data_IF_268029617529
#
_entry.id   IF_268029617529
#
_cell.length_a   1.000
_cell.length_b   1.000
_cell.length_c   1.000
_cell.angle_alpha   90.00
_cell.angle_beta   90.00
_cell.angle_gamma   90.00
#
_symmetry.space_group_name_H-M   'P 1'
#
loop_
_entity.id
_entity.type
_entity.pdbx_description
1 polymer ?
#
# COMPACT_ATOMS: atom_id res chain seq x y z
N UNK A 1 -5.14 -14.84 58.29
CA UNK A 1 -4.64 -15.52 56.83
C UNK A 1 -5.84 -16.14 56.25
N UNK A 2 -6.53 -15.25 55.51
CA UNK A 2 -7.24 -15.69 54.19
C UNK A 2 -7.74 -14.51 53.84
N UNK A 3 -7.55 -13.45 52.98
CA UNK A 3 -7.71 -12.79 52.07
C UNK A 3 -6.78 -12.26 50.86
N UNK A 4 -6.35 -13.25 50.32
CA UNK A 4 -5.61 -13.02 48.91
C UNK A 4 -6.09 -14.13 48.32
N UNK A 5 -7.07 -13.86 47.34
CA UNK A 5 -7.51 -14.94 46.37
C UNK A 5 -8.51 -14.70 45.30
N UNK A 6 -8.66 -13.32 45.44
CA UNK A 6 -10.03 -13.01 44.24
C UNK A 6 -9.47 -12.29 42.92
N UNK A 7 -8.25 -11.22 43.22
CA UNK A 7 -7.79 -10.06 42.55
C UNK A 7 -6.65 -10.94 41.63
N UNK A 8 -5.49 -12.01 42.43
CA UNK A 8 -4.99 -12.58 41.25
C UNK A 8 -4.66 -13.85 40.28
N UNK A 9 -6.56 -14.68 40.61
CA UNK A 9 -7.30 -15.23 39.43
C UNK A 9 -8.09 -14.27 38.58
N UNK A 10 -8.59 -13.13 38.44
CA UNK A 10 -8.86 -12.51 37.58
C UNK A 10 -7.62 -12.25 36.69
N UNK A 11 -6.54 -11.67 36.95
CA UNK A 11 -5.05 -11.10 36.27
C UNK A 11 -4.49 -12.57 35.50
N UNK A 12 -4.68 -13.41 35.83
CA UNK A 12 -4.26 -14.86 34.83
C UNK A 12 -5.30 -15.44 34.25
N UNK A 13 -6.66 -14.98 34.05
CA UNK A 13 -7.57 -15.51 32.96
C UNK A 13 -7.43 -14.31 31.74
N UNK A 14 -7.14 -13.09 32.26
CA UNK A 14 -6.95 -12.41 30.84
C UNK A 14 -4.97 -12.44 30.05
N UNK A 15 -4.58 -13.62 30.44
CA UNK A 15 -3.40 -14.22 29.44
C UNK A 15 -3.82 -15.19 28.79
N UNK A 16 -4.82 -15.24 28.28
CA UNK A 16 -5.42 -16.58 27.18
C UNK A 16 -5.53 -15.67 25.32
N UNK A 17 -4.88 -16.58 24.87
CA UNK A 17 -5.03 -16.54 23.11
C UNK A 17 -4.42 -14.80 22.57
N UNK A 18 -2.89 -15.04 22.76
CA UNK A 18 -2.08 -14.35 21.61
C UNK A 18 -1.84 -15.89 20.57
N UNK A 19 -2.38 -15.27 20.10
CA UNK A 19 -2.61 -16.26 18.46
C UNK A 19 -1.15 -16.56 18.18
N UNK A 20 -0.84 -17.46 17.51
CA UNK A 20 0.60 -17.89 16.87
C UNK A 20 1.55 -16.46 16.43
N UNK A 21 2.73 -16.68 17.55
CA UNK A 21 2.95 -14.85 16.69
C UNK A 21 3.65 -15.93 15.43
N UNK A 22 3.07 -14.56 14.14
CA UNK A 22 3.63 -14.99 13.25
C UNK A 22 4.83 -14.01 12.74
N UNK A 23 5.77 -14.61 13.42
CA UNK A 23 7.18 -14.22 12.24
C UNK A 23 6.69 -13.45 11.19
N UNK A 24 7.57 -12.18 11.22
CA UNK A 24 7.76 -11.71 9.67
C UNK A 24 8.21 -12.73 8.22
N UNK A 25 7.12 -13.01 7.45
CA UNK A 25 7.09 -14.43 6.86
C UNK A 25 8.61 -13.81 5.74
N UNK A 26 9.54 -14.91 6.22
CA UNK A 26 10.80 -15.04 5.37
C UNK A 26 10.64 -14.69 4.20
N UNK A 27 11.12 -13.57 3.98
CA UNK A 27 10.77 -13.15 2.38
C UNK A 27 12.15 -14.31 1.25
N UNK A 28 11.23 -14.86 0.75
CA UNK A 28 11.73 -16.01 -0.27
C UNK A 28 13.21 -15.78 -0.62
N UNK A 29 14.33 -15.98 -0.29
CA UNK A 29 15.74 -16.07 -0.14
C UNK A 29 15.76 -16.19 -1.74
N UNK A 30 16.56 -16.13 -2.48
CA UNK A 30 16.41 -16.43 -3.66
C UNK A 30 17.40 -17.60 -3.79
N UNK A 31 16.97 -18.71 -3.60
CA UNK A 31 17.92 -20.04 -3.44
C UNK A 31 16.77 -20.79 -4.22
N UNK A 32 17.43 -21.26 -5.42
CA UNK A 32 16.91 -22.19 -6.54
C UNK A 32 15.95 -23.02 -5.85
N UNK A 33 14.81 -22.80 -5.70
CA UNK A 33 13.85 -24.25 -4.98
C UNK A 33 14.02 -25.68 -5.62
N UNK A 34 13.83 -26.38 -5.34
CA UNK A 34 14.47 -27.88 -5.85
C UNK A 34 13.75 -28.25 -6.95
N UNK A 35 12.81 -27.62 -7.52
CA UNK A 35 11.37 -27.74 -8.33
C UNK A 35 11.53 -26.99 -9.08
N UNK A 36 12.82 -25.93 -9.73
CA UNK A 36 12.57 -25.35 -11.09
C UNK A 36 11.24 -24.19 -11.36
N UNK A 37 10.62 -23.83 -10.36
CA UNK A 37 9.61 -22.67 -10.61
C UNK A 37 9.94 -21.46 -10.81
N UNK A 38 9.53 -20.98 -12.39
CA UNK A 38 10.34 -19.70 -12.80
C UNK A 38 9.85 -18.97 -11.66
N UNK A 39 11.35 -17.78 -11.36
CA UNK A 39 10.80 -16.45 -10.70
C UNK A 39 9.71 -16.04 -11.49
N UNK A 40 8.76 -15.32 -10.72
CA UNK A 40 7.87 -14.43 -10.85
C UNK A 40 8.90 -12.71 -11.61
N UNK A 41 8.35 -12.46 -12.74
CA UNK A 41 9.37 -11.40 -13.30
C UNK A 41 8.82 -9.98 -12.48
N UNK A 42 7.62 -9.89 -11.42
CA UNK A 42 7.25 -8.82 -10.52
C UNK A 42 7.11 -9.62 -9.49
N UNK A 43 7.61 -8.64 -8.21
CA UNK A 43 6.76 -9.12 -6.93
C UNK A 43 6.27 -7.42 -6.19
N UNK A 44 5.60 -7.67 -5.51
CA UNK A 44 4.60 -6.74 -5.28
C UNK A 44 4.72 -7.42 -3.74
N UNK A 45 4.60 -6.01 -2.97
CA UNK A 45 4.30 -6.26 -1.30
C UNK A 45 3.42 -5.57 -1.02
N UNK A 46 2.30 -5.88 -0.11
CA UNK A 46 1.14 -5.20 0.84
C UNK A 46 1.45 -5.11 2.23
N UNK A 47 1.44 -4.33 2.73
CA UNK A 47 2.16 -3.60 4.21
C UNK A 47 1.23 -3.08 5.35
N UNK A 48 0.45 -3.65 6.37
CA UNK A 48 0.00 -3.00 7.05
C UNK A 48 0.58 -2.36 8.23
N UNK A 49 0.89 -1.68 9.27
CA UNK A 49 1.26 -1.33 10.42
C UNK A 49 0.25 -0.35 11.35
N UNK A 50 -0.45 -1.04 12.65
CA UNK A 50 -1.01 -0.47 13.44
C UNK A 50 -0.40 0.41 14.26
N UNK A 51 -0.30 1.37 14.78
CA UNK A 51 0.55 2.13 15.25
C UNK A 51 -0.37 3.25 16.82
N UNK A 52 -1.70 3.22 16.91
CA UNK A 52 -2.39 2.94 18.25
C UNK A 52 -1.80 2.51 19.10
N UNK A 53 -1.47 1.52 19.46
CA UNK A 53 -0.89 0.92 20.53
C UNK A 53 0.49 0.87 20.77
N UNK A 54 1.27 1.80 19.56
CA UNK A 54 2.74 2.23 19.76
C UNK A 54 3.09 3.38 20.59
N UNK A 55 4.32 3.14 21.22
CA UNK A 55 4.95 4.44 22.08
C UNK A 55 3.62 4.79 23.03
N UNK A 56 2.98 4.06 24.25
CA UNK A 56 2.07 4.29 24.81
C UNK A 56 2.42 5.99 25.83
N UNK A 57 3.82 5.94 26.15
CA UNK A 57 4.34 6.98 26.87
C UNK A 57 4.90 8.29 26.61
N UNK A 58 4.57 8.41 24.62
CA UNK A 58 4.69 9.76 24.06
C UNK A 58 3.49 10.82 23.93
N UNK A 59 3.21 11.22 25.15
CA UNK A 59 1.98 12.54 25.33
C UNK A 59 2.17 13.36 24.26
N UNK A 60 3.48 14.10 23.66
CA UNK A 60 3.66 15.37 22.79
C UNK A 60 4.72 14.48 21.89
N UNK A 61 4.69 15.55 20.92
CA UNK A 61 5.71 15.15 19.92
C UNK A 61 7.05 15.07 20.39
N UNK A 62 7.54 15.71 21.15
CA UNK A 62 8.65 16.26 22.08
C UNK A 62 9.15 14.99 22.89
N UNK A 63 8.23 14.03 23.34
CA UNK A 63 8.73 12.56 24.09
C UNK A 63 9.02 11.93 23.41
N UNK A 64 8.74 11.83 21.87
CA UNK A 64 8.51 10.37 20.93
C UNK A 64 9.76 9.97 20.68
N UNK A 65 10.77 11.03 20.78
CA UNK A 65 12.58 10.74 20.71
C UNK A 65 12.58 9.84 21.54
N UNK A 66 12.27 9.95 22.89
CA UNK A 66 12.85 9.53 23.83
C UNK A 66 11.54 8.11 23.70
N UNK A 67 10.71 7.81 23.88
CA UNK A 67 9.51 7.02 23.90
C UNK A 67 10.31 5.72 22.43
N UNK A 68 10.68 6.34 21.71
CA UNK A 68 10.86 5.51 20.17
C UNK A 68 12.35 5.60 20.39
N UNK A 69 13.28 5.91 20.88
CA UNK A 69 14.34 5.62 21.02
C UNK A 69 15.37 5.18 19.99
N UNK A 70 14.93 3.60 19.78
CA UNK A 70 15.05 2.23 19.68
C UNK A 70 14.81 2.36 17.39
N UNK A 71 13.67 3.16 17.33
CA UNK A 71 13.38 3.53 16.41
C UNK A 71 14.11 4.78 15.44
N UNK A 72 14.43 5.89 16.66
CA UNK A 72 15.13 6.96 15.86
C UNK A 72 16.38 6.55 15.96
N UNK A 73 17.12 5.86 16.36
CA UNK A 73 18.48 5.20 15.85
C UNK A 73 18.56 4.74 15.24
N UNK A 74 17.34 4.40 13.91
CA UNK A 74 17.76 3.68 12.42
C UNK A 74 17.05 4.92 11.60
N UNK A 75 16.78 6.29 11.89
CA UNK A 75 16.49 7.05 11.30
C UNK A 75 17.94 7.63 10.70
N UNK A 76 17.68 8.45 9.72
CA UNK A 76 19.27 10.32 9.58
C UNK A 76 18.31 10.95 9.88
N UNK A 77 19.21 12.03 10.03
CA UNK A 77 18.98 13.53 10.62
C UNK A 77 17.70 13.95 9.86
N UNK A 78 17.92 14.05 8.50
CA UNK A 78 16.21 14.50 7.73
C UNK A 78 15.07 14.16 8.47
N UNK A 79 14.83 12.59 8.24
CA UNK A 79 14.09 12.12 8.87
C UNK A 79 13.70 12.33 10.39
N UNK A 80 14.49 12.28 11.44
CA UNK A 80 14.42 12.53 12.81
C UNK A 80 13.80 14.27 12.36
N UNK A 81 14.35 15.08 11.96
CA UNK A 81 13.70 16.67 11.52
C UNK A 81 12.18 17.21 11.34
N UNK A 82 11.82 15.63 10.29
CA UNK A 82 10.64 15.87 9.67
C UNK A 82 9.49 15.23 10.46
N UNK A 83 10.05 14.25 11.75
CA UNK A 83 9.28 13.78 11.94
C UNK A 83 8.79 14.60 13.62
N UNK A 84 9.45 15.46 13.87
CA UNK A 84 9.45 15.93 15.04
C UNK A 84 9.03 17.63 15.35
N UNK A 85 8.75 17.67 13.57
CA UNK A 85 8.07 19.39 13.09
C UNK A 85 6.62 18.55 13.30
N UNK A 86 6.15 17.47 13.46
CA UNK A 86 4.56 17.50 13.67
C UNK A 86 4.13 18.04 14.71
N UNK A 87 2.99 18.79 14.96
CA UNK A 87 2.56 19.63 16.01
C UNK A 87 1.69 18.41 16.86
N UNK A 88 0.98 17.37 16.73
CA UNK A 88 0.12 16.53 17.36
C UNK A 88 1.22 15.17 17.25
N UNK A 89 1.69 14.45 18.29
CA UNK A 89 2.15 12.96 18.34
C UNK A 89 1.54 12.11 17.64
N UNK A 90 -0.25 11.81 17.34
CA UNK A 90 -0.46 10.87 16.69
C UNK A 90 0.09 11.18 15.48
N UNK A 91 0.23 12.33 14.72
CA UNK A 91 0.92 12.47 13.01
C UNK A 91 2.30 11.89 13.09
N UNK A 92 2.69 12.62 14.27
CA UNK A 92 4.43 11.94 14.63
C UNK A 92 4.77 10.44 14.68
N UNK A 93 3.67 10.04 15.15
CA UNK A 93 3.76 8.31 14.97
C UNK A 93 3.31 7.71 13.51
N UNK A 94 2.59 8.36 12.90
CA UNK A 94 2.26 7.44 11.87
C UNK A 94 3.71 8.04 10.97
N UNK A 95 4.30 9.63 10.83
CA UNK A 95 5.08 9.92 10.22
C UNK A 95 6.37 8.98 10.61
N UNK A 96 7.27 8.41 11.75
CA UNK A 96 7.90 7.62 11.95
C UNK A 96 7.64 6.39 11.63
N UNK A 97 6.83 5.30 11.27
CA UNK A 97 5.68 4.26 11.12
C UNK A 97 6.15 4.35 9.85
N UNK A 98 5.40 5.56 8.94
CA UNK A 98 6.02 5.76 7.60
C UNK A 98 7.33 5.58 7.16
N UNK A 99 8.64 6.42 7.87
CA UNK A 99 10.33 6.68 7.23
C UNK A 99 10.56 4.55 7.56
N UNK A 100 10.17 4.41 8.51
CA UNK A 100 10.86 2.83 8.78
C UNK A 100 10.43 1.78 7.68
N UNK A 101 8.95 1.79 7.69
CA UNK A 101 8.42 1.07 6.42
C UNK A 101 8.63 1.60 4.85
N UNK A 102 9.18 2.34 4.56
CA UNK A 102 10.02 2.64 3.62
C UNK A 102 10.99 2.04 3.29
N UNK A 103 11.93 2.45 4.36
CA UNK A 103 13.52 1.94 4.22
C UNK A 103 13.29 0.01 4.64
N UNK A 104 12.60 -0.59 5.28
CA UNK A 104 12.23 -1.93 5.19
C UNK A 104 11.83 -2.46 3.67
N UNK A 105 10.81 -1.64 2.88
CA UNK A 105 10.67 -2.24 1.78
C UNK A 105 11.55 -1.88 0.70
N UNK A 106 12.08 -0.77 1.12
CA UNK A 106 13.47 -0.66 0.11
C UNK A 106 14.43 -1.71 0.14
N UNK A 107 14.96 -1.40 1.80
CA UNK A 107 16.28 -2.94 1.99
C UNK A 107 15.98 -4.34 1.28
N UNK A 108 14.60 -4.68 2.17
CA UNK A 108 14.30 -6.39 1.15
C UNK A 108 14.02 -5.91 -0.41
N UNK A 109 13.53 -5.19 -1.24
CA UNK A 109 13.21 -5.35 -2.75
C UNK A 109 14.85 -5.35 -3.51
N UNK A 110 15.65 -4.25 -2.65
CA UNK A 110 16.78 -4.01 -3.57
C UNK A 110 17.74 -5.27 -2.80
N UNK A 111 17.72 -5.12 -1.91
CA UNK A 111 18.77 -6.09 -1.18
C UNK A 111 19.99 -5.50 -0.87
N UNK A 112 19.73 -3.85 -0.48
CA UNK A 112 20.63 -2.73 -0.05
C UNK A 112 20.49 -3.14 1.60
N UNK A 113 21.35 -2.28 1.78
CA UNK A 113 21.64 -1.97 3.44
C UNK A 113 20.90 -1.35 4.09
N UNK A 114 20.47 -1.40 5.09
CA UNK A 114 19.46 -0.37 5.78
C UNK A 114 20.12 0.91 5.81
N UNK A 115 21.32 1.82 5.52
CA UNK A 115 21.65 3.09 5.25
C UNK A 115 21.88 3.34 3.87
N UNK A 116 21.78 2.58 2.74
CA UNK A 116 21.45 2.86 1.55
C UNK A 116 19.90 2.59 0.97
N UNK A 117 19.48 2.14 1.97
CA UNK A 117 17.41 2.40 2.05
C UNK A 117 16.99 4.26 2.24
N UNK A 118 17.71 4.36 2.88
CA UNK A 118 17.73 5.97 3.14
C UNK A 118 17.99 6.59 2.02
N UNK A 119 18.54 6.54 1.47
CA UNK A 119 18.45 7.20 -0.13
C UNK A 119 17.68 7.44 -1.06
N UNK A 120 16.95 7.02 -0.64
CA UNK A 120 15.35 7.20 -1.76
C UNK A 120 15.25 8.48 -1.83
N UNK A 121 14.58 9.19 -2.89
CA UNK A 121 14.34 11.04 -3.26
C UNK A 121 12.78 10.55 -3.54
N UNK A 122 12.37 11.90 -3.60
CA UNK A 122 11.34 12.53 -4.64
C UNK A 122 11.77 12.49 -5.89
N UNK A 123 10.86 11.70 -6.39
CA UNK A 123 10.81 12.28 -8.20
C UNK A 123 10.55 13.85 -8.44
N UNK A 124 10.88 14.20 -9.54
CA UNK A 124 10.93 16.08 -9.44
C UNK A 124 9.78 16.35 -10.20
N UNK A 125 9.07 14.98 -10.84
CA UNK A 125 7.91 15.53 -11.74
C UNK A 125 6.24 15.29 -10.81
N UNK A 126 6.73 14.27 -10.11
CA UNK A 126 5.22 13.65 -9.37
C UNK A 126 5.57 14.11 -7.66
N UNK A 127 6.93 14.00 -7.35
CA UNK A 127 6.87 14.25 -5.95
C UNK A 127 7.16 12.89 -5.58
N UNK A 128 6.49 11.82 -5.77
CA UNK A 128 6.25 10.70 -5.68
C UNK A 128 7.62 10.31 -4.96
N UNK A 129 7.64 9.02 -3.88
CA UNK A 129 9.19 8.74 -3.29
C UNK A 129 9.34 7.28 -4.45
N UNK A 130 10.64 7.25 -4.77
CA UNK A 130 11.22 6.34 -5.74
C UNK A 130 12.66 5.99 -4.95
N UNK A 131 13.10 4.62 -5.66
CA UNK A 131 14.28 4.43 -5.41
C UNK A 131 14.91 3.87 -6.11
N UNK A 132 15.98 4.50 -6.73
CA UNK A 132 17.01 4.26 -7.83
C UNK A 132 17.87 3.16 -7.61
N UNK A 133 17.95 1.85 -8.38
CA UNK A 133 18.87 0.84 -8.15
C UNK A 133 19.98 1.60 -8.15
N UNK A 134 21.29 1.10 -6.96
CA UNK A 134 22.45 1.82 -7.28
C UNK A 134 23.05 1.03 -8.27
N UNK A 135 23.94 1.80 -9.55
CA UNK A 135 24.35 1.10 -10.87
C UNK A 135 25.95 0.36 -10.11
N UNK A 136 25.19 -1.41 -10.25
CA UNK A 136 26.75 -2.21 -9.95
C UNK A 136 28.11 -1.49 -10.76
N UNK A 137 28.63 -0.95 -9.48
CA UNK A 137 30.08 -0.53 -9.41
C UNK A 137 30.86 -1.86 -9.68
N UNK A 138 31.09 -2.81 -10.29
CA UNK A 138 31.85 -4.22 -10.16
C UNK A 138 33.40 -3.58 -11.17
N UNK A 139 34.39 -3.28 -9.74
CA UNK A 139 35.64 -3.22 -9.64
C UNK A 139 35.96 -4.50 -11.06
N UNK A 140 37.17 -3.50 -12.02
CA UNK A 140 37.71 -4.20 -13.02
C UNK A 140 38.16 -5.65 -12.53
N UNK A 141 37.83 -6.80 -13.17
CA UNK A 141 38.52 -8.00 -13.93
C UNK A 141 37.63 -8.82 -14.44
N UNK A 142 38.47 -8.90 -15.88
CA UNK A 142 38.25 -9.82 -16.95
C UNK A 142 37.83 -11.10 -16.86
N UNK A 143 36.30 -11.52 -16.50
CA UNK A 143 35.56 -12.53 -16.86
C UNK A 143 34.23 -12.70 -17.63
N UNK A 144 34.49 -13.16 -18.54
CA UNK A 144 33.25 -13.77 -19.42
C UNK A 144 32.09 -12.82 -18.67
N UNK A 145 31.62 -12.05 -20.32
CA UNK A 145 30.21 -11.60 -20.50
C UNK A 145 28.73 -12.58 -19.90
N UNK A 146 28.69 -13.11 -18.59
CA UNK A 146 26.91 -13.71 -18.14
C UNK A 146 26.36 -12.08 -18.54
N UNK A 147 25.01 -11.77 -19.36
CA UNK A 147 24.67 -10.83 -19.63
C UNK A 147 23.38 -10.87 -17.96
N UNK A 148 23.86 -9.79 -17.12
CA UNK A 148 23.38 -9.79 -15.85
C UNK A 148 22.13 -8.76 -15.85
N UNK A 149 21.02 -9.73 -15.96
CA UNK A 149 19.44 -9.56 -15.24
C UNK A 149 19.20 -7.98 -15.02
N UNK A 150 18.89 -6.61 -15.56
CA UNK A 150 19.18 -5.49 -15.20
C UNK A 150 17.41 -5.47 -14.01
N UNK A 151 17.62 -4.98 -13.00
CA UNK A 151 16.39 -5.29 -11.72
C UNK A 151 16.07 -3.44 -12.13
N UNK A 152 14.91 -3.19 -11.97
CA UNK A 152 14.59 -1.67 -11.83
C UNK A 152 14.14 -1.36 -11.37
N UNK A 153 14.55 0.14 -10.54
CA UNK A 153 14.24 0.48 -9.02
C UNK A 153 13.10 0.07 -8.53
N UNK A 154 12.93 0.92 -7.37
CA UNK A 154 11.85 0.21 -6.77
C UNK A 154 11.06 1.42 -6.77
N UNK A 155 9.80 0.93 -7.32
CA UNK A 155 8.43 2.14 -6.72
C UNK A 155 7.52 1.51 -6.04
N UNK A 156 7.53 2.63 -5.09
CA UNK A 156 6.74 2.37 -3.07
C UNK A 156 5.45 3.28 -2.91
N UNK A 157 4.36 3.26 -2.05
CA UNK A 157 3.76 4.35 -1.94
C UNK A 157 3.15 4.32 -1.11
N UNK A 158 3.04 5.26 0.41
CA UNK A 158 2.59 5.34 1.34
C UNK A 158 1.51 5.91 1.36
N UNK A 159 0.22 5.44 2.60
CA UNK A 159 -1.10 6.13 3.19
C UNK A 159 -1.02 6.06 4.99
N UNK A 160 -1.46 6.95 5.18
CA UNK A 160 -2.00 6.55 7.02
C UNK A 160 -2.87 7.56 7.04
N UNK A 161 -3.63 6.89 8.01
CA UNK A 161 -5.34 7.58 8.04
C UNK A 161 -5.47 6.63 9.61
N UNK A 162 -6.04 7.31 10.63
CA UNK A 162 -6.65 7.12 12.02
C UNK A 162 -5.90 6.35 12.81
N UNK A 163 -4.57 6.39 12.74
CA UNK A 163 -3.34 5.47 13.61
C UNK A 163 -3.01 4.17 12.66
N UNK A 164 -3.66 4.44 11.15
CA UNK A 164 -2.51 2.75 10.59
C UNK A 164 -1.98 3.51 9.22
N UNK A 165 -0.76 3.00 9.15
CA UNK A 165 -0.38 3.55 8.17
C UNK A 165 0.41 2.11 6.77
N UNK A 166 -0.13 2.56 5.89
CA UNK A 166 -0.16 0.50 5.08
C UNK A 166 0.98 1.45 3.88
N UNK A 167 1.89 0.41 3.30
CA UNK A 167 2.65 0.37 2.27
C UNK A 167 2.30 -0.42 1.42
N UNK A 168 2.67 -0.31 -0.07
CA UNK A 168 2.73 -0.76 -1.43
C UNK A 168 4.00 -0.46 -1.92
N UNK A 169 4.82 -1.71 -2.06
CA UNK A 169 6.15 -1.37 -3.35
C UNK A 169 6.04 -2.73 -4.38
N UNK A 170 7.02 -2.75 -5.07
CA UNK A 170 6.78 -3.07 -6.31
C UNK A 170 8.50 -3.36 -6.80
N UNK A 171 8.41 -4.46 -7.34
CA UNK A 171 10.26 -4.50 -8.27
C UNK A 171 10.18 -5.14 -9.25
N UNK A 172 10.55 -4.70 -10.26
CA UNK A 172 10.84 -5.36 -11.48
C UNK A 172 12.20 -6.02 -11.75
N UNK A 173 11.88 -7.56 -12.13
CA UNK A 173 13.71 -7.62 -12.74
C UNK A 173 13.49 -7.87 -14.33
N UNK A 174 13.95 -7.31 -14.81
CA UNK A 174 13.89 -7.35 -15.89
C UNK A 174 14.71 -8.65 -16.71
N UNK A 175 13.72 -9.09 -17.69
CA UNK A 175 14.45 -10.04 -18.68
C UNK A 175 14.80 -9.45 -19.60
N UNK A 176 16.27 -9.96 -20.22
CA UNK A 176 16.56 -9.69 -21.76
C UNK A 176 15.85 -10.10 -22.38
N UNK A 177 14.86 -8.88 -23.36
CA UNK A 177 14.54 -9.48 -24.36
C UNK A 177 16.11 -10.13 -25.63
N UNK A 178 15.91 -11.21 -25.64
CA UNK A 178 16.48 -11.80 -26.87
C UNK A 178 16.39 -11.26 -28.10
N UNK A 179 16.59 -10.09 -28.22
CA UNK A 179 16.48 -9.10 -29.59
C UNK A 179 17.93 -9.76 -30.82
N UNK A 180 17.84 -10.92 -31.08
CA UNK A 180 18.82 -11.17 -31.59
C UNK A 180 17.62 -10.84 -32.98
N UNK A 181 18.08 -9.82 -33.43
CA UNK A 181 17.69 -9.33 -34.95
C UNK A 181 18.68 -7.80 -35.37
N UNK A 182 19.68 -8.34 -36.03
CA UNK A 182 20.27 -7.33 -36.80
C UNK A 182 19.64 -6.74 -37.68
N UNK A 183 19.12 -5.37 -38.12
CA UNK A 183 18.16 -5.04 -39.41
C UNK A 183 17.67 -3.45 -38.93
N UNK A 184 18.01 -2.41 -38.63
CA UNK A 184 18.31 -1.38 -39.74
C UNK A 184 17.45 -0.21 -39.59
N UNK A 185 17.85 0.38 -39.72
CA UNK A 185 16.98 2.28 -40.22
C UNK A 185 15.88 2.59 -39.50
N UNK A 186 15.67 3.20 -38.44
CA UNK A 186 15.06 5.21 -38.34
C UNK A 186 13.96 5.00 -39.15
N UNK A 187 12.72 5.54 -37.61
CA UNK A 187 11.73 6.27 -37.78
C UNK A 187 11.75 6.22 -36.13
N UNK A 188 11.62 7.85 -35.87
CA UNK A 188 10.45 8.85 -35.11
C UNK A 188 10.15 8.86 -33.77
N UNK A 189 10.49 10.10 -33.18
CA UNK A 189 10.51 10.50 -31.84
C UNK A 189 9.39 10.68 -31.38
N UNK A 190 7.80 10.31 -31.90
CA UNK A 190 6.88 9.60 -31.46
C UNK A 190 6.21 8.21 -30.98
N UNK A 191 7.20 7.11 -31.43
CA UNK A 191 7.01 5.92 -31.01
C UNK A 191 7.85 5.72 -29.73
N UNK A 192 8.80 6.80 -29.17
CA UNK A 192 9.21 6.64 -28.25
C UNK A 192 8.26 6.39 -26.74
N UNK A 193 7.48 7.13 -26.92
CA UNK A 193 6.46 7.76 -25.97
C UNK A 193 5.62 6.60 -25.64
N UNK A 194 5.14 5.68 -26.49
CA UNK A 194 4.22 4.90 -26.20
C UNK A 194 4.95 3.59 -25.73
N UNK A 195 6.14 3.45 -26.22
CA UNK A 195 7.08 1.88 -25.89
C UNK A 195 7.73 2.39 -24.18
N UNK A 196 8.10 3.98 -24.23
CA UNK A 196 7.99 4.07 -22.47
C UNK A 196 6.83 3.79 -21.60
N UNK A 197 5.50 4.15 -21.77
CA UNK A 197 4.48 3.22 -20.96
C UNK A 197 4.06 1.80 -21.11
N UNK A 198 4.04 1.03 -22.34
CA UNK A 198 4.65 -0.58 -22.06
C UNK A 198 5.39 -1.01 -21.06
N UNK A 199 6.63 -0.30 -20.25
CA UNK A 199 7.29 -0.63 -19.31
C UNK A 199 7.27 -0.22 -18.14
N UNK A 200 6.10 0.72 -17.94
CA UNK A 200 5.51 1.19 -16.70
C UNK A 200 4.73 0.24 -15.47
N UNK A 201 5.91 0.03 -14.97
CA UNK A 201 5.34 -0.58 -13.14
C UNK A 201 5.35 0.58 -12.33
N UNK A 202 3.82 1.60 -11.78
CA UNK A 202 3.77 2.74 -11.14
C UNK A 202 2.96 1.73 -9.64
N UNK A 203 2.79 2.45 -8.76
CA UNK A 203 2.27 2.09 -7.70
C UNK A 203 1.68 2.91 -6.97
N UNK A 204 0.33 3.15 -6.22
CA UNK A 204 -0.35 3.78 -5.69
C UNK A 204 -1.43 2.76 -4.59
N UNK A 205 -1.49 3.53 -3.11
CA UNK A 205 -1.85 2.83 -1.91
C UNK A 205 -2.87 4.51 -1.42
N UNK A 206 -4.26 4.04 -1.18
CA UNK A 206 -4.99 4.94 -0.17
C UNK A 206 -5.80 3.97 0.97
N UNK A 207 -5.62 4.60 2.29
CA UNK A 207 -6.87 4.23 3.73
C UNK A 207 -7.56 4.94 3.96
N UNK A 208 -8.59 4.38 3.90
CA UNK A 208 -9.57 5.08 4.81
C UNK A 208 -10.46 5.02 5.88
N UNK A 209 -10.34 5.34 6.63
CA UNK A 209 -11.18 5.20 8.49
C UNK A 209 -12.53 5.60 8.26
N UNK A 210 -13.40 5.06 8.01
CA UNK A 210 -14.99 5.06 7.82
C UNK A 210 -15.42 6.15 9.25
N UNK A 211 -15.22 5.73 10.42
CA UNK A 211 -15.25 5.88 11.96
C UNK A 211 -14.63 7.33 11.95
N UNK A 212 -13.54 7.80 11.30
CA UNK A 212 -12.81 8.60 11.80
C UNK A 212 -13.81 10.18 11.96
N UNK A 213 -14.66 10.05 11.11
CA UNK A 213 -15.50 11.37 10.29
C UNK A 213 -16.71 11.26 11.00
N UNK A 214 -17.22 10.11 11.36
CA UNK A 214 -18.52 9.33 11.45
C UNK A 214 -19.52 10.85 12.01
N UNK A 215 -19.44 10.49 13.50
CA UNK A 215 -20.19 11.73 13.87
C UNK A 215 -20.62 13.23 13.17
N UNK A 216 -19.45 13.33 12.63
CA UNK A 216 -19.17 15.21 11.86
C UNK A 216 -20.14 15.10 10.66
N UNK A 217 -19.94 13.86 9.97
CA UNK A 217 -20.43 13.73 9.01
C UNK A 217 -22.11 13.07 8.62
N UNK A 218 -22.48 12.74 9.70
CA UNK A 218 -23.73 12.36 10.11
C UNK A 218 -24.21 13.33 10.38
N UNK A 219 -24.35 14.43 11.25
CA UNK A 219 -24.48 15.51 11.30
C UNK A 219 -24.72 16.62 10.83
N UNK A 220 -23.67 17.12 9.48
CA UNK A 220 -23.72 17.36 8.39
C UNK A 220 -24.75 16.93 7.12
N UNK A 221 -25.02 15.30 7.25
CA UNK A 221 -26.04 15.12 6.38
C UNK A 221 -27.47 15.28 6.85
N UNK A 222 -27.83 14.98 8.46
CA UNK A 222 -28.87 15.42 8.71
C UNK A 222 -29.22 17.12 9.07
N UNK A 223 -28.20 17.64 8.55
CA UNK A 223 -28.51 19.17 8.84
C UNK A 223 -28.74 19.79 7.39
N UNK A 224 -28.09 19.08 6.19
CA UNK A 224 -28.12 19.92 4.93
C UNK A 224 -28.38 18.85 3.67
N UNK A 225 -28.64 17.10 4.41
CA UNK A 225 -29.10 16.56 3.25
C UNK A 225 -27.66 15.67 2.44
N UNK A 226 -28.09 14.62 2.17
CA UNK A 226 -27.09 13.81 1.71
C UNK A 226 -26.82 14.45 -0.04
N UNK A 227 -27.72 14.99 -1.00
CA UNK A 227 -27.19 15.53 -1.88
C UNK A 227 -26.64 17.02 -1.95
N UNK A 228 -26.62 17.79 -0.62
CA UNK A 228 -25.90 18.94 -0.25
C UNK A 228 -24.23 18.16 -0.06
N UNK A 229 -24.43 17.19 0.97
CA UNK A 229 -23.03 16.70 1.67
C UNK A 229 -22.00 16.18 -0.01
N UNK A 230 -22.71 15.47 -0.50
CA UNK A 230 -21.89 15.37 -2.20
C UNK A 230 -21.72 16.20 -2.61
N UNK A 231 -22.22 17.30 -2.97
CA UNK A 231 -21.92 18.50 -3.79
C UNK A 231 -20.95 19.50 -3.42
N UNK A 232 -20.44 19.24 -2.05
CA UNK A 232 -19.44 20.16 -1.33
C UNK A 232 -17.96 19.12 -1.36
N UNK A 233 -18.13 17.96 -2.78
CA UNK A 233 -17.26 17.30 -2.70
C UNK A 233 -16.87 16.89 -3.84
N UNK A 234 -17.95 17.63 -4.62
CA UNK A 234 -18.20 17.36 -6.39
C UNK A 234 -16.66 17.98 -7.34
N UNK A 235 -16.00 18.70 -6.62
CA UNK A 235 -14.69 19.03 -7.29
C UNK A 235 -13.80 17.82 -7.32
N UNK A 236 -14.04 16.89 -6.85
CA UNK A 236 -12.78 15.85 -6.57
C UNK A 236 -13.53 14.92 -7.41
N UNK A 237 -14.60 14.71 -7.52
CA UNK A 237 -15.45 13.79 -8.42
C UNK A 237 -15.56 13.79 -10.12
N UNK A 238 -16.04 12.66 -10.69
CA UNK A 238 -16.51 13.07 -11.95
C UNK A 238 -18.06 13.25 -11.82
N UNK A 239 -18.45 14.37 -13.08
CA UNK A 239 -20.09 14.24 -13.08
C UNK A 239 -20.76 12.22 -12.79
N UNK A 240 -20.38 11.47 -12.98
CA UNK A 240 -20.76 10.19 -13.22
C UNK A 240 -21.03 9.78 -11.77
N UNK A 241 -19.74 10.10 -11.35
CA UNK A 241 -19.23 9.44 -10.20
C UNK A 241 -20.50 10.19 -8.54
N UNK A 242 -20.44 11.44 -8.70
CA UNK A 242 -21.54 12.42 -8.13
C UNK A 242 -22.62 12.27 -8.49
N UNK A 243 -23.47 12.03 -8.98
CA UNK A 243 -24.58 11.34 -10.17
C UNK A 243 -24.50 9.68 -9.46
N UNK A 244 -23.91 8.84 -9.50
CA UNK A 244 -23.72 7.75 -8.35
C UNK A 244 -24.03 7.69 -7.16
N UNK A 245 -23.38 8.86 -6.20
CA UNK A 245 -23.48 8.68 -5.08
C UNK A 245 -24.81 9.43 -4.74
N UNK A 246 -25.68 10.43 -5.41
CA UNK A 246 -26.49 11.02 -5.22
C UNK A 246 -27.96 10.18 -5.42
N UNK A 247 -28.23 9.18 -6.21
CA UNK A 247 -29.43 8.30 -6.82
C UNK A 247 -29.13 7.68 -5.13
N UNK A 248 -28.35 7.22 -4.36
CA UNK A 248 -28.50 6.37 -2.64
C UNK A 248 -29.20 7.33 -2.46
N UNK A 249 -30.10 8.22 -2.43
CA UNK A 249 -30.31 9.29 -0.98
C UNK A 249 -31.66 8.34 -0.15
N UNK A 250 -32.35 7.12 -0.74
CA UNK A 250 -33.39 6.22 0.06
C UNK A 250 -32.17 5.05 0.84
N UNK A 251 -31.03 5.61 0.70
CA UNK A 251 -30.26 4.06 1.57
C UNK A 251 -29.80 4.85 2.96
N UNK A 252 -29.80 3.67 3.48
CA UNK A 252 -29.05 4.50 5.16
C UNK A 252 -28.03 5.23 5.62
N UNK A 253 -27.41 6.39 6.26
CA UNK A 253 -26.62 6.88 6.23
C UNK A 253 -25.23 6.67 6.25
N UNK A 254 -24.76 5.21 6.83
CA UNK A 254 -23.59 4.36 6.71
C UNK A 254 -23.16 3.93 5.57
N UNK A 255 -24.57 3.42 4.55
CA UNK A 255 -23.99 2.66 3.58
C UNK A 255 -23.78 3.35 2.63
N UNK A 256 -24.90 4.79 2.57
CA UNK A 256 -24.23 6.19 1.78
C UNK A 256 -22.89 6.98 1.96
N UNK A 257 -22.52 6.66 3.85
CA UNK A 257 -20.80 6.67 3.66
C UNK A 257 -19.87 6.22 3.22
N UNK A 258 -20.57 5.19 3.54
CA UNK A 258 -19.32 3.54 3.25
C UNK A 258 -19.47 3.29 1.33
N UNK A 259 -20.06 3.98 0.59
CA UNK A 259 -20.04 4.14 -0.77
C UNK A 259 -19.15 5.19 -1.19
N UNK A 260 -19.43 6.62 -0.20
CA UNK A 260 -18.53 7.41 -0.32
C UNK A 260 -17.39 7.44 -0.31
N UNK A 261 -16.99 6.72 0.95
CA UNK A 261 -15.58 7.11 1.50
C UNK A 261 -14.51 5.97 0.26
N UNK A 262 -15.45 4.05 -0.16
CA UNK A 262 -15.23 3.75 -1.15
C UNK A 262 -14.66 4.54 -2.48
N UNK A 263 -15.30 5.41 -3.04
CA UNK A 263 -14.88 6.30 -3.93
C UNK A 263 -13.97 7.17 -3.75
N UNK A 264 -13.74 7.59 -2.61
CA UNK A 264 -13.02 8.56 -2.15
C UNK A 264 -11.38 7.59 -2.20
N UNK A 265 -11.29 6.64 -1.53
CA UNK A 265 -10.41 5.69 -1.41
C UNK A 265 -9.60 5.21 -2.89
N UNK A 266 -10.66 5.01 -3.80
CA UNK A 266 -10.41 4.20 -4.84
C UNK A 266 -9.58 5.48 -6.07
N UNK A 267 -10.27 6.77 -5.64
CA UNK A 267 -9.68 7.95 -6.31
C UNK A 267 -8.15 8.30 -5.89
N UNK A 268 -8.08 8.41 -4.46
CA UNK A 268 -6.81 8.72 -3.95
C UNK A 268 -5.83 7.66 -4.63
N UNK A 269 -6.26 6.22 -4.17
CA UNK A 269 -5.03 5.27 -4.47
C UNK A 269 -4.70 5.86 -6.02
N UNK A 270 -5.52 5.71 -7.13
CA UNK A 270 -5.20 6.29 -8.58
C UNK A 270 -4.30 7.40 -9.18
N UNK A 271 -4.39 8.12 -8.17
CA UNK A 271 -3.80 9.48 -8.07
C UNK A 271 -2.57 9.68 -7.90
N UNK A 272 -2.02 8.81 -6.51
CA UNK A 272 -1.07 8.12 -6.00
C UNK A 272 -0.18 7.78 -6.79
N UNK A 273 -1.24 6.42 -7.37
CA UNK A 273 -0.31 5.68 -8.35
C UNK A 273 0.18 6.71 -9.71
N UNK A 274 -0.29 7.83 -10.13
CA UNK A 274 -0.29 8.26 -11.12
C UNK A 274 0.83 9.56 -10.80
N UNK A 275 1.32 9.85 -9.53
CA UNK A 275 1.82 11.04 -8.82
C UNK A 275 1.31 12.61 -8.73
N UNK A 276 0.07 12.72 -10.00
CA UNK A 276 -0.63 13.97 -9.60
C UNK A 276 -1.75 14.46 -8.67
N UNK A 277 -1.59 15.62 -8.27
CA UNK A 277 -2.16 15.98 -6.75
C UNK A 277 -3.60 15.97 -7.31
N UNK A 278 -4.16 16.52 -5.99
CA UNK A 278 -6.06 16.59 -5.95
C UNK A 278 -5.92 17.59 -6.75
N UNK A 279 -5.49 18.90 -7.45
CA UNK A 279 -5.78 19.79 -8.23
C UNK A 279 -5.46 19.41 -9.97
N UNK A 280 -5.37 18.37 -10.24
CA UNK A 280 -4.93 17.57 -11.37
C UNK A 280 -6.45 18.08 -12.61
N UNK A 281 -6.22 18.87 -13.35
CA UNK A 281 -7.63 19.55 -14.13
C UNK A 281 -8.25 18.20 -14.84
N UNK A 282 -7.54 17.11 -15.16
CA UNK A 282 -8.13 15.73 -15.45
C UNK A 282 -9.10 15.37 -14.56
N UNK A 283 -8.83 14.97 -13.12
CA UNK A 283 -10.11 14.81 -12.55
C UNK A 283 -11.08 14.33 -12.97
N UNK A 284 -11.93 15.49 -13.16
CA UNK A 284 -13.48 15.03 -13.31
C UNK A 284 -13.78 14.23 -15.04
N UNK A 285 -12.79 14.23 -15.30
CA UNK A 285 -11.92 13.15 -16.38
C UNK A 285 -11.92 11.44 -15.90
N UNK A 286 -11.41 11.34 -15.04
CA UNK A 286 -11.68 10.26 -14.08
C UNK A 286 -13.08 9.79 -13.68
N UNK A 287 -13.18 8.14 -13.88
CA UNK A 287 -14.92 7.47 -13.49
C UNK A 287 -14.07 6.73 -12.88
N UNK A 288 -14.66 6.01 -11.75
CA UNK A 288 -15.02 4.65 -11.09
C UNK A 288 -16.04 4.49 -11.45
N UNK A 289 -16.61 3.32 -12.17
CA UNK A 289 -17.79 2.81 -12.36
C UNK A 289 -18.12 1.76 -11.45
N UNK A 290 -19.21 1.36 -11.34
CA UNK A 290 -19.57 0.19 -10.52
C UNK A 290 -18.73 -0.06 -8.95
N UNK A 291 -18.32 0.80 -8.69
CA UNK A 291 -17.49 0.83 -7.14
C UNK A 291 -18.99 0.62 -6.00
N UNK A 292 -17.79 -0.11 -5.01
CA UNK A 292 -19.30 -0.81 -3.88
C UNK A 292 -18.01 -0.85 -2.88
N UNK A 293 -18.37 -0.51 -1.72
CA UNK A 293 -17.55 -1.29 -0.07
C UNK A 293 -17.23 -2.36 -0.31
N UNK A 294 -15.93 -2.53 -0.18
CA UNK A 294 -16.05 -4.36 0.29
C UNK A 294 -16.55 -4.99 1.24
N UNK A 295 -17.07 -5.78 0.85
CA UNK A 295 -17.91 -6.97 1.68
C UNK A 295 -17.56 -6.91 2.95
N UNK A 296 -18.63 -6.84 4.32
CA UNK A 296 -17.88 -7.07 6.01
C UNK A 296 -17.28 -8.56 6.27
N UNK A 297 -16.23 -8.62 6.97
CA UNK A 297 -15.59 -10.02 7.14
C UNK A 297 -16.53 -11.07 8.08
N UNK A 298 -17.27 -10.37 8.49
CA UNK A 298 -19.36 -11.50 9.26
C UNK A 298 -19.65 -11.86 8.03
N UNK A 299 -19.69 -11.76 6.67
CA UNK A 299 -20.24 -12.45 5.84
C UNK A 299 -19.60 -13.28 5.23
N UNK A 300 -18.38 -13.84 5.46
CA UNK A 300 -17.35 -14.71 4.77
C UNK A 300 -17.46 -15.99 6.50
N UNK A 301 -17.67 -15.88 7.23
CA UNK A 301 -17.70 -16.56 8.48
C UNK A 301 -18.76 -17.23 8.39
N UNK A 302 -20.27 -17.27 7.78
CA UNK A 302 -21.34 -17.97 7.36
C UNK A 302 -20.96 -19.20 6.30
N UNK A 303 -20.04 -18.88 4.81
CA UNK A 303 -19.59 -19.91 4.43
C UNK A 303 -18.88 -21.08 4.69
N UNK A 304 -18.22 -21.03 5.97
CA UNK A 304 -16.99 -22.07 6.42
C UNK A 304 -17.42 -22.99 7.15
N UNK A 305 -18.68 -23.44 6.86
CA UNK A 305 -19.09 -24.97 7.65
C UNK A 305 -19.67 -25.79 6.36
N UNK A 306 -19.28 -25.69 5.19
CA UNK A 306 -19.54 -26.62 4.18
C UNK A 306 -19.00 -26.36 3.15
N UNK A 307 -17.92 -27.12 2.60
CA UNK A 307 -16.76 -27.64 2.05
C UNK A 307 -15.43 -26.65 1.70
N UNK A 308 -14.20 -27.99 1.72
CA UNK A 308 -13.07 -28.36 1.25
C UNK A 308 -12.95 -26.97 -0.02
N UNK A 309 -11.80 -26.38 -0.15
CA UNK A 309 -11.00 -26.26 -1.54
C UNK A 309 -11.98 -25.54 -2.41
N UNK A 310 -11.89 -24.40 -2.34
CA UNK A 310 -11.93 -23.47 -3.20
C UNK A 310 -11.53 -21.89 -3.28
N UNK A 311 -10.54 -21.39 -4.18
CA UNK A 311 -10.16 -20.60 -4.24
C UNK A 311 -11.44 -19.35 -4.81
N UNK A 312 -10.65 -18.19 -3.36
CA UNK A 312 -11.23 -16.96 -3.77
C UNK A 312 -11.09 -16.42 -4.73
N UNK A 313 -11.64 -16.73 -6.01
CA UNK A 313 -11.44 -15.90 -7.49
C UNK A 313 -12.86 -14.98 -6.80
N UNK A 314 -12.75 -13.74 -7.48
CA UNK A 314 -14.47 -13.62 -7.13
C UNK A 314 -15.49 -14.43 -8.62
N UNK A 315 -15.50 -15.50 -8.29
CA UNK A 315 -16.55 -16.65 -9.30
C UNK A 315 -17.93 -16.98 -8.27
N UNK A 316 -18.72 -15.75 -7.65
CA UNK A 316 -19.55 -15.66 -7.67
C UNK A 316 -20.32 -15.78 -8.79
N UNK A 317 -21.72 -16.05 -9.04
CA UNK A 317 -22.55 -16.01 -10.01
C UNK A 317 -23.25 -14.56 -10.12
N UNK A 318 -23.17 -13.77 -9.41
CA UNK A 318 -23.70 -12.37 -9.23
C UNK A 318 -23.43 -11.34 -10.28
N UNK A 319 -24.28 -11.17 -11.02
CA UNK A 319 -24.84 -10.13 -11.90
C UNK A 319 -23.87 -8.96 -11.58
N UNK A 320 -23.66 -8.18 -10.68
CA UNK A 320 -22.75 -6.89 -9.95
C UNK A 320 -21.82 -7.04 -10.88
N UNK A 321 -21.73 -6.03 -11.50
CA UNK A 321 -20.62 -5.68 -12.50
C UNK A 321 -19.54 -5.20 -11.75
N UNK A 322 -18.40 -5.44 -12.43
CA UNK A 322 -17.09 -5.95 -11.62
C UNK A 322 -16.84 -3.99 -11.76
N UNK A 323 -15.96 -3.65 -10.77
CA UNK A 323 -15.22 -1.84 -10.68
C UNK A 323 -14.43 -2.04 -12.59
N UNK A 324 -15.23 -0.35 -12.77
CA UNK A 324 -14.45 -0.45 -14.12
C UNK A 324 -13.65 1.03 -14.01
N UNK A 325 -13.23 1.15 -14.30
CA UNK A 325 -12.14 2.55 -14.32
C UNK A 325 -12.43 3.22 -15.43
N UNK A 326 -12.33 4.52 -15.51
CA UNK A 326 -12.71 5.01 -17.30
C UNK A 326 -11.97 6.53 -16.98
N UNK A 327 -10.95 6.83 -17.90
CA UNK A 327 -10.13 7.95 -18.32
C UNK A 327 -10.20 9.01 -19.71
N UNK A 328 -11.64 9.83 -19.82
CA UNK A 328 -11.35 10.61 -20.84
C UNK A 328 -11.99 9.93 -21.68
N UNK A 329 -13.49 9.14 -21.38
CA UNK A 329 -14.05 8.14 -21.88
C UNK A 329 -13.75 6.91 -22.25
N UNK A 330 -12.32 6.82 -21.70
CA UNK A 330 -11.67 5.54 -22.34
C UNK A 330 -11.44 4.81 -21.65
N UNK A 331 -11.57 3.30 -21.79
CA UNK A 331 -11.46 2.51 -20.47
C UNK A 331 -10.31 2.15 -20.08
N UNK A 332 -9.77 2.46 -19.07
CA UNK A 332 -8.13 1.82 -18.58
C UNK A 332 -8.28 0.37 -18.33
N UNK A 333 -6.91 0.01 -18.89
CA UNK A 333 -6.97 -1.82 -18.99
C UNK A 333 -5.40 -1.87 -18.67
N UNK A 334 -4.77 -1.06 -18.23
CA UNK A 334 -3.36 -1.12 -17.65
C UNK A 334 -3.39 -1.15 -16.20
N UNK A 335 -4.31 -0.80 -15.59
CA UNK A 335 -4.36 -0.78 -14.15
C UNK A 335 -5.40 -2.12 -13.28
N UNK A 336 -4.13 -2.32 -12.15
CA UNK A 336 -4.87 -3.45 -11.65
C UNK A 336 -5.38 -2.44 -10.24
N UNK A 337 -6.66 -2.66 -9.62
CA UNK A 337 -7.43 -1.68 -8.56
C UNK A 337 -7.77 -2.99 -7.55
N UNK A 338 -7.67 -3.02 -6.19
CA UNK A 338 -8.73 -3.58 -5.52
C UNK A 338 -8.67 -2.99 -4.35
N UNK A 339 -10.04 -3.24 -3.47
CA UNK A 339 -10.33 -2.82 -2.29
C UNK A 339 -10.16 -4.08 -1.05
N UNK A 340 -10.08 -3.53 -0.30
CA UNK A 340 -9.74 -4.69 0.57
C UNK A 340 -10.32 -3.59 2.11
N UNK A 341 -10.99 -4.88 2.88
CA UNK A 341 -11.33 -3.84 4.62
C UNK A 341 -9.83 -4.53 5.16
N UNK A 342 -9.71 -3.29 6.46
CA UNK A 342 -8.33 -3.91 7.36
C UNK A 342 -9.19 -3.65 8.80
N UNK A 343 -7.95 -4.56 9.91
CA UNK A 343 -8.62 -4.41 10.88
C UNK A 343 -10.01 -4.07 11.70
N UNK A 344 -11.03 -5.61 11.39
CA UNK A 344 -11.46 -5.89 11.51
C UNK A 344 -12.61 -5.21 10.62
N UNK A 345 -12.49 -4.54 9.52
CA UNK A 345 -13.57 -3.74 8.71
C UNK A 345 -13.32 -2.22 9.02
N UNK A 346 -12.79 -2.00 9.78
CA UNK A 346 -12.64 -0.54 10.32
C UNK A 346 -12.16 0.19 9.61
N UNK A 347 -11.04 -0.16 8.72
CA UNK A 347 -10.65 0.63 7.69
C UNK A 347 -10.93 -0.31 5.87
N UNK A 348 -11.28 0.89 5.25
CA UNK A 348 -11.01 0.67 3.29
C UNK A 348 -9.63 0.88 3.24
N UNK A 349 -8.81 0.18 2.24
CA UNK A 349 -7.74 0.10 2.13
C UNK A 349 -7.89 -0.34 -0.07
N UNK A 350 -7.32 0.80 -0.23
CA UNK A 350 -7.02 0.60 -2.01
C UNK A 350 -5.68 0.26 -2.18
N UNK A 351 -5.13 -0.67 -3.05
CA UNK A 351 -4.06 -0.55 -3.57
C UNK A 351 -4.77 -0.67 -5.08
N UNK A 352 -3.50 0.49 -6.27
CA UNK A 352 -3.85 0.86 -7.51
C UNK A 352 -2.25 0.32 -8.28
N UNK A 353 -2.10 -0.40 -8.94
CA UNK A 353 -1.12 -0.87 -9.64
C UNK A 353 -1.10 -0.74 -11.10
N UNK A 354 -0.43 0.23 -11.98
CA UNK A 354 -0.22 0.37 -13.45
C UNK A 354 0.72 -0.72 -13.50
N UNK A 355 0.46 -1.64 -14.88
CA UNK A 355 1.38 -2.47 -15.40
C UNK A 355 0.91 -3.00 -16.90
N UNK A 356 2.08 -3.51 -17.11
CA UNK A 356 1.41 -3.91 -19.13
C UNK A 356 0.52 -5.35 -18.89
N UNK A 357 -0.33 -5.29 -19.83
CA UNK A 357 -0.76 -6.97 -19.60
C UNK A 357 -0.30 -8.44 -19.68
N UNK A 358 0.75 -7.86 -20.61
CA UNK A 358 1.79 -9.34 -19.85
C UNK A 358 2.17 -9.98 -18.15
N UNK A 359 1.62 -8.53 -17.64
CA UNK A 359 2.70 -8.71 -16.20
C UNK A 359 0.73 -9.04 -15.11
N UNK A 360 -0.44 -8.56 -16.00
CA UNK A 360 -1.85 -8.29 -15.36
C UNK A 360 -2.16 -9.47 -14.61
N UNK A 361 -2.08 -10.53 -14.93
CA UNK A 361 -2.47 -11.81 -14.13
C UNK A 361 -1.05 -12.04 -12.88
N UNK A 362 -0.07 -11.59 -13.45
CA UNK A 362 0.87 -12.44 -12.07
C UNK A 362 0.55 -10.89 -10.89
N UNK A 363 0.15 -9.43 -11.37
CA UNK A 363 -0.21 -8.50 -10.52
C UNK A 363 -1.49 -8.75 -9.44
N UNK A 364 -2.47 -8.86 -10.56
CA UNK A 364 -3.62 -9.21 -9.69
C UNK A 364 -4.06 -10.49 -8.45
N UNK A 365 -3.10 -11.46 -9.11
CA UNK A 365 -2.39 -12.75 -8.41
C UNK A 365 -2.15 -12.50 -6.60
N UNK A 366 -1.07 -11.22 -6.75
CA UNK A 366 -0.49 -11.08 -5.76
C UNK A 366 -0.93 -9.93 -4.88
N UNK A 367 -1.99 -8.85 -5.55
CA UNK A 367 -2.90 -7.95 -4.67
C UNK A 367 -4.08 -9.15 -4.21
N UNK A 368 -4.04 -10.27 -4.66
CA UNK A 368 -5.35 -10.82 -3.80
C UNK A 368 -4.59 -10.95 -2.85
N UNK A 369 -3.70 -11.20 -2.37
CA UNK A 369 -3.04 -11.85 -1.04
C UNK A 369 -3.71 -10.66 -0.04
N UNK A 370 -4.03 -11.48 1.45
CA UNK A 370 -4.02 -10.17 2.02
C UNK A 370 -2.65 -9.81 2.84
N UNK A 371 -2.66 -8.16 3.37
CA UNK A 371 -2.13 -7.50 4.16
C UNK A 371 -1.08 -8.16 4.79
N UNK A 372 -0.12 -7.91 4.80
CA UNK A 372 0.79 -8.42 5.82
C UNK A 372 1.04 -7.56 7.23
N UNK A 373 0.41 -7.72 8.36
CA UNK A 373 -0.02 -7.36 9.11
C UNK A 373 1.60 -7.16 9.93
N UNK A 374 2.56 -5.69 9.70
CA UNK A 374 3.88 -5.84 10.58
C UNK A 374 3.76 -5.66 12.25
N UNK A 375 4.57 -6.35 12.86
CA UNK A 375 4.93 -5.78 14.32
C UNK A 375 5.95 -5.40 14.09
N UNK A 376 5.78 -4.15 15.16
CA UNK A 376 7.34 -3.10 15.01
C UNK A 376 8.26 -3.56 15.88
N UNK A 377 8.44 -4.28 16.88
CA UNK A 377 9.20 -4.91 17.23
C UNK A 377 10.37 -5.97 16.04
N UNK A 378 9.71 -6.90 15.60
CA UNK A 378 10.03 -7.41 14.49
C UNK A 378 11.08 -6.49 13.45
N UNK A 379 10.24 -5.64 12.65
CA UNK A 379 10.53 -5.17 11.84
C UNK A 379 11.93 -4.41 12.45
N UNK A 380 11.83 -3.76 13.67
CA UNK A 380 12.99 -2.94 14.24
C UNK A 380 14.44 -4.22 14.18
N UNK A 381 13.88 -5.29 14.83
CA UNK A 381 14.65 -5.96 15.13
C UNK A 381 15.43 -6.41 13.33
N UNK A 382 14.82 -6.61 12.69
CA UNK A 382 15.37 -6.96 11.20
C UNK A 382 16.23 -5.82 10.67
N UNK A 383 15.67 -4.16 11.20
CA UNK A 383 16.28 -3.20 10.87
C UNK A 383 17.29 -3.07 10.82
N UNK A 384 17.39 -3.28 12.50
CA UNK A 384 18.88 -3.48 13.28
C UNK A 384 19.96 -4.30 12.58
N UNK A 385 19.21 -5.23 12.44
CA UNK A 385 20.18 -6.83 11.60
C UNK A 385 20.60 -6.20 10.27
N UNK A 386 19.93 -5.00 9.23
CA UNK A 386 20.45 -5.17 8.49
C UNK A 386 21.51 -4.06 8.35
N UNK A 387 21.34 -3.21 9.22
CA UNK A 387 22.36 -1.87 9.45
C UNK A 387 23.51 -3.08 9.88
N UNK A 388 23.87 -3.36 10.97
CA UNK A 388 25.26 -4.04 11.83
C UNK A 388 25.69 -4.87 10.37
N UNK A 389 25.04 -5.85 9.44
CA UNK A 389 25.74 -6.26 8.35
C UNK A 389 26.15 -5.15 7.36
N UNK A 390 25.10 -3.84 7.11
CA UNK A 390 25.86 -3.31 6.33
C UNK A 390 27.57 -2.32 7.19
N UNK A 391 27.66 -2.54 8.44
CA UNK A 391 28.61 -2.05 8.96
C UNK A 391 29.43 -2.93 8.76
N UNK A 392 29.65 -3.91 8.36
CA UNK A 392 30.74 -5.12 8.73
C UNK A 392 30.94 -5.09 7.43
N UNK A 393 30.40 -5.03 6.20
CA UNK A 393 30.66 -4.98 4.77
C UNK A 393 31.60 -4.40 4.13
#
# INVERSE_FOLDING_TARGET
KEKESESEREEKEKKGSLGPRRTLPPFGRARAGPNGAMETPVSIIQWALDTRPLWPSATETRDLKQAASREFNLLNDKETEQIQRFHFVKDAKLALASALLKRLAISRLANVSWTEASSWKRDVRTGKPIFDMPRSSSPSSSVKKNKKKKREGIKFNVSHQAGVVVLVASSLVAQDDDDDDDDDDQVGEEEEEEEEDEKKLDVGIDVVCQGERREKDLTSIAAEGWSRYVAVHEDVFSPHEAAALRSREGDDDDSRLAYFYTLWCLREAYIKMTGDALLAPWLKDLEMRHFAPPPPSSSLSDQHHHHHHHHHQQNSTSHDPRLEIWFRGRRVEDVCMRLSSLLEDEYVVCTAVRCPPRLRACVESQLALPFTHLVLDDMVTEAEEADRRGQLA
#
